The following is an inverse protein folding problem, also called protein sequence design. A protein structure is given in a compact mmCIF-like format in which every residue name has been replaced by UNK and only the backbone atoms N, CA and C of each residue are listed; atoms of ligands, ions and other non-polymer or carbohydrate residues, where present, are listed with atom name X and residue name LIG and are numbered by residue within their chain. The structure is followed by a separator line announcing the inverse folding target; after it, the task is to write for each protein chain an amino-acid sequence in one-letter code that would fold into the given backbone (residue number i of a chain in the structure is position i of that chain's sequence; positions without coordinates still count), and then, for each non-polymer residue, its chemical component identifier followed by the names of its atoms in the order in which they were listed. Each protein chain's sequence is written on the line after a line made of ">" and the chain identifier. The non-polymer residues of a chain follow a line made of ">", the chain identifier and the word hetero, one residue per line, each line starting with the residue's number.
data_IF_649639420420
#
_entry.id   IF_649639420420
#
_cell.length_a   1.000
_cell.length_b   1.000
_cell.length_c   1.000
_cell.angle_alpha   90.00
_cell.angle_beta   90.00
_cell.angle_gamma   90.00
#
_symmetry.space_group_name_H-M   'P 1'
#
loop_
_entity.id
_entity.type
_entity.pdbx_description
1 polymer ?
#
# COMPACT_ATOMS: atom_id res chain seq x y z
N UNK A 1 37.24 12.75 -1.66
CA UNK A 1 37.57 13.20 -0.29
C UNK A 1 35.81 13.81 -0.04
N UNK A 2 35.55 12.55 0.55
CA UNK A 2 34.02 12.21 1.72
C UNK A 2 34.55 13.15 2.76
N UNK A 3 33.78 14.64 2.75
CA UNK A 3 34.06 15.73 4.07
C UNK A 3 33.07 15.18 4.79
N UNK A 4 33.63 14.78 5.94
CA UNK A 4 32.75 14.53 7.27
C UNK A 4 31.50 15.24 7.54
N UNK A 5 30.13 14.74 7.74
CA UNK A 5 29.64 15.87 8.68
C UNK A 5 29.64 15.87 9.83
N UNK A 6 29.84 16.93 10.58
CA UNK A 6 29.74 17.08 11.96
C UNK A 6 28.25 17.35 12.10
N UNK A 7 28.82 16.58 13.51
CA UNK A 7 27.35 16.28 14.67
C UNK A 7 27.16 17.89 14.73
N UNK A 8 25.78 18.56 14.21
CA UNK A 8 25.47 19.73 15.29
C UNK A 8 25.05 19.54 16.81
N UNK A 9 25.31 20.33 17.60
CA UNK A 9 24.54 20.08 18.81
C UNK A 9 23.10 20.02 19.03
N UNK A 10 22.39 19.47 20.38
CA UNK A 10 21.09 19.60 20.53
C UNK A 10 20.79 21.33 20.37
N UNK A 11 20.74 21.51 19.02
CA UNK A 11 20.09 23.48 19.02
C UNK A 11 18.50 22.92 18.21
N UNK A 12 17.33 23.46 18.69
CA UNK A 12 15.99 23.39 18.48
C UNK A 12 15.89 22.61 16.96
N UNK A 13 15.02 21.22 17.32
CA UNK A 13 14.88 20.71 16.09
C UNK A 13 14.08 21.47 15.08
N UNK A 14 15.21 22.25 13.84
CA UNK A 14 14.29 22.41 12.89
C UNK A 14 13.04 21.28 11.88
N UNK A 15 12.40 21.69 11.97
CA UNK A 15 11.06 20.70 11.74
C UNK A 15 11.07 21.46 10.39
N UNK A 16 11.75 20.39 9.04
CA UNK A 16 11.88 20.89 7.85
C UNK A 16 10.10 20.73 7.57
N UNK A 17 9.58 21.54 7.04
CA UNK A 17 8.34 21.52 6.02
C UNK A 17 8.39 20.25 5.15
N UNK A 18 7.14 19.34 5.14
CA UNK A 18 6.81 18.18 4.12
C UNK A 18 7.42 18.96 2.67
N UNK A 19 7.60 18.75 1.88
CA UNK A 19 7.57 18.74 0.14
C UNK A 19 6.07 19.14 -0.07
N UNK A 20 5.53 19.48 -0.96
CA UNK A 20 4.29 20.07 -1.41
C UNK A 20 4.18 18.58 -2.71
N UNK A 21 2.73 18.06 -2.43
CA UNK A 21 2.46 16.88 -3.40
C UNK A 21 2.58 17.21 -4.88
N UNK A 22 3.24 16.45 -5.75
CA UNK A 22 3.50 16.71 -6.94
C UNK A 22 3.24 15.82 -7.95
N UNK A 23 2.49 16.03 -8.96
CA UNK A 23 2.52 14.92 -10.29
C UNK A 23 3.53 14.04 -10.65
N UNK A 24 3.35 12.67 -10.58
CA UNK A 24 4.24 11.70 -11.30
C UNK A 24 4.56 12.45 -12.43
N UNK A 25 5.78 12.56 -13.41
CA UNK A 25 5.95 12.60 -14.17
C UNK A 25 6.50 11.19 -15.31
N UNK A 26 6.54 10.85 -16.55
CA UNK A 26 6.86 9.60 -17.10
C UNK A 26 8.03 9.25 -16.88
N UNK A 27 9.10 9.95 -16.84
CA UNK A 27 9.88 9.69 -15.79
C UNK A 27 10.63 8.66 -15.04
N UNK A 28 9.88 9.10 -14.12
CA UNK A 28 9.51 8.51 -12.98
C UNK A 28 9.26 6.98 -13.11
N UNK A 29 8.50 6.42 -14.34
CA UNK A 29 8.17 5.05 -14.27
C UNK A 29 9.61 4.14 -14.43
N UNK A 30 10.71 4.79 -14.89
CA UNK A 30 11.92 4.07 -14.86
C UNK A 30 12.41 3.53 -13.49
N UNK A 31 12.44 4.75 -12.45
CA UNK A 31 12.46 4.52 -11.07
C UNK A 31 11.10 3.70 -10.53
N UNK A 32 10.56 3.83 -10.26
CA UNK A 32 9.14 3.16 -9.49
C UNK A 32 9.22 1.99 -9.96
N UNK A 33 9.20 1.70 -11.15
CA UNK A 33 8.56 0.24 -11.82
C UNK A 33 9.48 0.33 -12.29
N UNK A 34 10.81 -0.25 -12.38
CA UNK A 34 11.96 -0.73 -13.32
C UNK A 34 11.82 -2.40 -13.76
N UNK A 35 10.93 -2.66 -13.11
CA UNK A 35 10.62 -4.44 -13.40
C UNK A 35 10.21 -4.21 -15.09
N UNK A 36 9.25 -3.39 -15.08
CA UNK A 36 8.29 -3.15 -16.54
C UNK A 36 8.96 -2.96 -17.28
N UNK A 37 10.65 -2.83 -17.14
CA UNK A 37 11.86 -1.98 -17.70
C UNK A 37 12.45 -3.44 -18.02
N UNK A 38 12.64 -4.46 -17.50
CA UNK A 38 13.76 -5.41 -17.27
C UNK A 38 14.62 -5.48 -16.17
N UNK A 39 14.53 -4.16 -15.33
CA UNK A 39 15.48 -3.86 -13.96
C UNK A 39 14.97 -4.83 -12.86
N UNK A 40 16.15 -4.72 -11.86
CA UNK A 40 15.24 -5.31 -10.42
C UNK A 40 14.77 -3.84 -9.45
N UNK A 41 13.26 -3.83 -9.03
CA UNK A 41 12.68 -2.75 -8.31
C UNK A 41 13.13 -3.13 -7.16
N UNK A 42 12.61 -2.47 -6.45
CA UNK A 42 12.80 -2.46 -4.69
C UNK A 42 11.11 -2.86 -3.81
N UNK A 43 10.09 -2.92 -5.31
CA UNK A 43 8.63 -2.78 -5.07
C UNK A 43 8.34 -4.07 -6.34
N UNK A 44 7.58 -5.02 -6.37
CA UNK A 44 6.78 -5.22 -7.67
C UNK A 44 5.34 -5.91 -7.04
N UNK A 45 4.64 -6.24 -7.74
CA UNK A 45 3.52 -6.67 -7.93
C UNK A 45 2.92 -8.42 -7.28
N UNK A 46 4.59 -9.05 -7.02
CA UNK A 46 4.54 -10.15 -6.62
C UNK A 46 5.14 -10.20 -5.31
N UNK A 47 4.36 -9.90 -4.14
CA UNK A 47 5.00 -10.03 -2.78
C UNK A 47 4.86 -11.74 -1.67
N UNK A 48 4.47 -12.44 -2.85
CA UNK A 48 3.95 -13.83 -2.36
C UNK A 48 4.01 -14.59 -3.57
N UNK A 49 5.20 -16.12 -3.24
CA UNK A 49 4.79 -17.06 -4.42
C UNK A 49 3.70 -17.82 -4.38
N UNK A 50 3.18 -18.04 -5.48
CA UNK A 50 2.05 -18.68 -5.94
C UNK A 50 2.03 -20.22 -5.33
N UNK A 51 2.86 -20.84 -4.22
CA UNK A 51 2.89 -21.82 -3.46
C UNK A 51 2.75 -21.96 -2.22
N UNK A 52 2.84 -20.68 -1.41
CA UNK A 52 2.12 -20.43 -0.12
C UNK A 52 0.72 -20.88 0.06
N UNK A 53 0.17 -20.97 1.33
CA UNK A 53 -1.32 -21.73 1.68
C UNK A 53 -2.31 -20.48 1.39
N UNK A 54 -1.69 -19.31 1.64
CA UNK A 54 -2.76 -18.32 2.20
C UNK A 54 -2.32 -17.43 1.08
N UNK A 55 -1.64 -17.35 -0.35
CA UNK A 55 -1.60 -16.70 -1.27
C UNK A 55 -2.74 -16.43 -2.23
N UNK A 56 -2.88 -14.75 -2.00
CA UNK A 56 -4.22 -14.69 -2.94
C UNK A 56 -4.18 -13.54 -4.22
N UNK A 57 -4.33 -13.75 -4.81
CA UNK A 57 -5.00 -12.84 -6.16
C UNK A 57 -6.05 -11.89 -6.55
N UNK A 58 -5.36 -10.28 -6.07
CA UNK A 58 -6.04 -9.36 -6.18
C UNK A 58 -5.79 -8.65 -7.70
N UNK A 59 -6.94 -8.28 -8.29
CA UNK A 59 -7.25 -7.46 -9.68
C UNK A 59 -8.03 -6.45 -9.46
N UNK A 60 -7.86 -5.09 -9.99
CA UNK A 60 -8.60 -4.03 -10.48
C UNK A 60 -8.22 -3.41 -11.57
N UNK A 61 -9.05 -2.76 -11.72
CA UNK A 61 -8.81 -1.42 -12.57
C UNK A 61 -8.91 0.13 -12.48
N UNK A 62 -8.15 1.27 -12.60
CA UNK A 62 -8.26 2.28 -12.76
C UNK A 62 -8.77 3.29 -13.65
N UNK A 63 -10.04 3.94 -13.27
CA UNK A 63 -10.97 4.93 -14.50
C UNK A 63 -11.11 5.95 -13.81
N UNK A 64 -10.86 6.82 -14.86
CA UNK A 64 -11.18 8.66 -14.13
C UNK A 64 -12.23 8.95 -14.15
N UNK A 65 -12.71 10.10 -13.95
CA UNK A 65 -14.00 10.59 -13.42
C UNK A 65 -15.03 10.59 -14.58
N UNK A 66 -14.63 10.17 -15.70
CA UNK A 66 -15.69 9.91 -17.06
C UNK A 66 -15.49 8.73 -17.12
N UNK A 67 -15.00 7.72 -16.65
CA UNK A 67 -14.98 6.48 -16.96
C UNK A 67 -14.27 5.82 -17.63
N UNK A 68 -13.30 6.26 -18.29
CA UNK A 68 -12.09 6.11 -19.08
C UNK A 68 -11.00 5.39 -18.24
N UNK A 69 -10.38 4.40 -19.26
CA UNK A 69 -9.20 3.88 -18.16
C UNK A 69 -8.02 4.54 -18.35
N UNK A 70 -7.60 4.25 -16.71
CA UNK A 70 -6.25 4.90 -16.76
C UNK A 70 -5.12 3.98 -17.30
N UNK A 71 -4.44 3.96 -18.33
CA UNK A 71 -3.37 3.39 -18.51
C UNK A 71 -1.78 3.66 -18.26
N UNK A 72 -1.90 4.54 -16.97
CA UNK A 72 -0.38 4.99 -16.62
C UNK A 72 -0.34 5.45 -15.28
N UNK A 73 -1.60 4.61 -14.57
CA UNK A 73 -1.61 5.03 -13.28
C UNK A 73 -0.43 3.73 -12.53
N UNK A 74 -0.26 4.18 -11.43
CA UNK A 74 0.93 3.85 -10.57
C UNK A 74 0.11 3.42 -9.68
N UNK A 75 -0.20 1.62 -8.90
CA UNK A 75 -1.04 1.72 -7.97
C UNK A 75 0.54 0.91 -6.69
N UNK A 76 -0.32 1.72 -5.42
CA UNK A 76 0.53 0.97 -4.07
C UNK A 76 -0.39 0.01 -3.64
N UNK A 77 0.19 -1.04 -2.36
CA UNK A 77 0.06 -1.52 -1.42
C UNK A 77 0.51 -1.58 -0.92
N UNK A 78 -0.03 -1.68 0.22
CA UNK A 78 0.46 -1.85 2.02
C UNK A 78 -0.55 -2.34 3.08
N UNK A 79 0.06 -3.63 3.65
CA UNK A 79 -1.00 -5.01 4.69
C UNK A 79 0.30 -5.26 5.11
N UNK A 80 -0.14 -5.79 6.68
CA UNK A 80 0.06 -6.60 7.22
C UNK A 80 0.44 -8.48 6.68
N UNK A 81 0.93 -8.79 7.70
CA UNK A 81 1.08 -10.40 7.13
C UNK A 81 0.01 -11.05 7.67
N UNK A 82 -0.57 -12.46 6.88
CA UNK A 82 -1.31 -13.73 7.64
C UNK A 82 -1.47 -13.26 9.56
N UNK A 83 -0.45 -13.02 9.96
CA UNK A 83 -0.85 -13.17 11.57
C UNK A 83 -1.05 -12.12 11.97
N UNK A 84 -1.39 -10.89 11.17
CA UNK A 84 -1.57 -9.49 11.44
C UNK A 84 -0.02 -8.16 11.63
N UNK A 85 0.92 -8.91 11.69
CA UNK A 85 2.36 -7.79 12.10
C UNK A 85 2.42 -7.53 10.52
N UNK A 86 2.97 -6.24 10.94
CA UNK A 86 3.50 -5.45 9.76
C UNK A 86 5.01 -5.84 9.59
N UNK A 87 5.73 -5.74 8.43
CA UNK A 87 6.88 -6.20 8.08
C UNK A 87 7.71 -4.60 8.61
N UNK A 88 7.94 -4.10 9.58
CA UNK A 88 8.07 -2.56 9.76
C UNK A 88 8.99 -2.64 11.05
N UNK A 89 10.14 -1.58 11.57
CA UNK A 89 10.54 -1.51 12.86
C UNK A 89 9.53 -1.04 13.46
N UNK A 90 9.04 0.18 13.46
CA UNK A 90 7.99 0.60 14.13
C UNK A 90 6.71 -0.61 14.67
N UNK A 91 6.78 -1.80 13.89
CA UNK A 91 6.08 -2.75 14.86
C UNK A 91 6.61 -3.74 15.32
N UNK A 92 6.41 -3.30 17.03
CA UNK A 92 7.17 -3.81 18.05
C UNK A 92 6.35 -4.96 18.82
N UNK A 93 5.70 -6.09 17.94
CA UNK A 93 4.70 -6.96 18.57
C UNK A 93 5.76 -8.16 18.36
N UNK A 94 6.59 -8.19 18.93
CA UNK A 94 7.53 -9.23 18.35
C UNK A 94 6.95 -10.77 19.23
N UNK A 95 6.35 -10.75 19.60
CA UNK A 95 4.46 -12.39 20.04
C UNK A 95 4.29 -12.59 18.57
N UNK A 96 3.98 -11.76 17.55
CA UNK A 96 3.63 -12.48 16.14
C UNK A 96 4.84 -12.90 15.34
N UNK A 97 4.43 -13.90 14.71
CA UNK A 97 5.62 -14.16 13.75
C UNK A 97 5.44 -13.17 12.40
N UNK A 98 6.77 -13.42 11.98
CA UNK A 98 7.18 -12.17 10.25
C UNK A 98 7.00 -13.49 9.31
N UNK A 99 6.39 -13.24 8.39
CA UNK A 99 6.73 -14.04 7.21
C UNK A 99 7.88 -13.87 6.60
N UNK A 100 9.02 -14.71 6.38
CA UNK A 100 10.07 -14.92 5.94
C UNK A 100 9.54 -14.15 4.43
N UNK A 101 10.49 -13.14 3.51
CA UNK A 101 10.65 -12.61 2.37
C UNK A 101 9.09 -11.88 2.41
N UNK A 102 8.49 -11.59 3.07
CA UNK A 102 6.97 -10.91 3.23
C UNK A 102 7.34 -9.20 3.64
N UNK A 103 7.42 -8.57 2.53
CA UNK A 103 7.64 -7.06 3.18
C UNK A 103 6.23 -6.31 3.45
N UNK A 104 5.23 -6.76 2.49
CA UNK A 104 3.65 -5.93 3.01
C UNK A 104 3.85 -4.92 1.82
N UNK A 105 4.51 -4.63 0.83
CA UNK A 105 4.65 -3.61 0.20
C UNK A 105 4.66 -3.64 -1.24
N UNK A 106 3.52 -3.65 -1.74
CA UNK A 106 3.58 -4.03 -3.53
C UNK A 106 3.58 -2.75 -4.03
N UNK A 107 3.74 -2.58 -5.54
CA UNK A 107 3.54 -1.89 -6.70
C UNK A 107 3.70 -2.28 -7.81
N UNK A 108 2.63 -1.67 -9.25
CA UNK A 108 2.30 -2.42 -9.52
C UNK A 108 1.49 -0.69 -10.44
N UNK A 109 1.80 -1.20 -12.11
CA UNK A 109 1.15 0.07 -13.23
C UNK A 109 0.42 -0.42 -13.57
N UNK A 110 -0.60 -0.35 -13.94
CA UNK A 110 -1.95 -0.13 -14.79
C UNK A 110 -1.64 -0.31 -16.26
N UNK A 111 -2.09 -1.55 -17.03
CA UNK A 111 -1.92 -1.87 -18.75
C UNK A 111 -2.51 -0.70 -19.06
N UNK A 112 -2.61 -1.04 -20.33
CA UNK A 112 -3.88 -0.37 -21.46
C UNK A 112 -5.14 0.01 -20.81
N UNK A 113 -5.91 -1.41 -20.16
CA UNK A 113 -6.98 -1.25 -20.14
C UNK A 113 -7.15 -0.69 -18.64
N UNK A 114 -5.97 -0.22 -17.93
CA UNK A 114 -6.32 0.39 -16.98
C UNK A 114 -6.42 -0.88 -15.84
N UNK A 115 -5.94 -2.13 -16.00
CA UNK A 115 -5.61 -3.34 -15.19
C UNK A 115 -4.53 -3.17 -14.46
N UNK A 116 -4.38 -4.02 -13.25
CA UNK A 116 -3.15 -4.30 -12.27
C UNK A 116 -3.64 -5.54 -11.65
N UNK A 117 -3.10 -6.18 -11.05
CA UNK A 117 -2.77 -6.78 -9.84
C UNK A 117 -1.57 -7.02 -9.26
N UNK A 118 -1.86 -7.87 -8.27
CA UNK A 118 -1.03 -8.22 -7.09
C UNK A 118 -1.35 -9.85 -6.74
N UNK A 119 -0.32 -10.68 -6.04
CA UNK A 119 -0.15 -11.59 -5.70
C UNK A 119 0.48 -11.10 -4.26
N UNK A 120 -0.24 -11.50 -3.04
CA UNK A 120 -0.41 -11.48 -1.83
C UNK A 120 -0.68 -12.30 -1.17
N UNK A 121 -0.25 -12.40 0.41
CA UNK A 121 -0.94 -13.13 1.30
C UNK A 121 -2.26 -12.41 1.89
N UNK A 122 -3.40 -13.05 2.55
CA UNK A 122 -4.51 -12.68 3.04
C UNK A 122 -4.23 -12.07 4.34
N UNK A 123 -4.09 -10.74 4.94
CA UNK A 123 -3.78 -9.75 5.79
C UNK A 123 -4.61 -10.86 7.22
N UNK A 124 -4.09 -10.41 8.20
CA UNK A 124 -4.90 -10.79 9.61
C UNK A 124 -5.30 -9.36 10.08
N UNK A 125 -6.03 -9.33 10.96
CA UNK A 125 -6.54 -8.30 11.84
C UNK A 125 -5.06 -7.84 12.14
N UNK A 126 -5.24 -6.17 12.57
CA UNK A 126 -4.16 -4.94 13.07
C UNK A 126 -4.62 -4.48 13.97
N UNK A 127 -4.31 -3.81 14.78
CA UNK A 127 -4.61 -2.83 16.11
C UNK A 127 -5.05 -1.65 15.52
N UNK A 128 -6.16 -0.80 15.77
CA UNK A 128 -6.18 0.15 15.22
C UNK A 128 -6.46 1.59 16.67
N UNK A 129 -7.44 2.24 16.01
CA UNK A 129 -8.18 3.80 16.66
C UNK A 129 -8.22 2.99 17.98
N UNK A 130 -7.55 3.39 19.02
CA UNK A 130 -8.47 2.99 21.08
C UNK A 130 -7.93 1.43 21.16
N UNK A 131 -7.00 1.00 20.70
CA UNK A 131 -6.70 -0.76 20.24
C UNK A 131 -7.54 -1.48 19.77
N UNK A 132 -8.55 -1.13 19.26
CA UNK A 132 -9.61 -1.85 18.46
C UNK A 132 -9.19 -2.69 17.55
N UNK A 133 -9.51 -3.82 17.19
CA UNK A 133 -9.00 -4.59 16.03
C UNK A 133 -9.88 -4.12 15.10
N UNK A 134 -9.24 -4.26 13.86
CA UNK A 134 -9.41 -3.35 12.13
C UNK A 134 -9.50 -4.67 11.97
N UNK A 135 -10.72 -4.84 11.15
CA UNK A 135 -10.83 -6.43 10.28
C UNK A 135 -9.55 -6.20 9.26
N UNK A 136 -8.93 -7.56 8.35
CA UNK A 136 -8.29 -7.81 7.54
C UNK A 136 -8.74 -6.56 6.32
N UNK A 137 -7.55 -5.96 6.01
CA UNK A 137 -7.50 -4.99 4.69
C UNK A 137 -5.99 -4.44 4.19
N UNK A 138 -6.10 -4.06 3.12
CA UNK A 138 -5.10 -4.03 2.34
C UNK A 138 -4.93 -2.44 2.34
N UNK A 139 -4.26 -1.19 2.45
CA UNK A 139 -3.85 -0.28 2.32
C UNK A 139 -3.52 0.19 0.32
N UNK A 140 -4.42 1.04 0.16
CA UNK A 140 -4.07 1.12 -1.41
C UNK A 140 -3.74 2.52 -1.62
N UNK A 141 -3.06 2.78 -2.45
CA UNK A 141 -2.19 4.24 -2.97
C UNK A 141 -2.66 4.34 -4.47
N UNK A 142 -2.69 5.21 -4.92
CA UNK A 142 -3.07 5.21 -6.50
C UNK A 142 -2.36 6.66 -6.72
N UNK A 143 -1.53 6.75 -7.96
CA UNK A 143 -1.02 7.76 -7.96
C UNK A 143 -1.42 7.54 -9.82
N UNK A 144 -1.38 9.22 -10.35
CA UNK A 144 -1.89 9.08 -11.80
C UNK A 144 -1.51 10.38 -12.17
N UNK A 145 -0.86 10.60 -13.40
CA UNK A 145 -0.57 12.07 -13.84
C UNK A 145 -2.01 13.04 -13.95
N UNK A 146 -1.73 14.35 -14.17
CA UNK A 146 -2.39 15.38 -13.56
C UNK A 146 -3.21 15.11 -12.17
N UNK A 147 -2.43 14.46 -11.16
CA UNK A 147 -2.72 14.58 -10.22
C UNK A 147 -2.22 15.11 -9.18
N UNK A 148 -2.33 16.28 -8.67
CA UNK A 148 -1.15 16.94 -7.51
C UNK A 148 -0.84 15.82 -5.71
N UNK A 149 -2.28 15.17 -5.89
CA UNK A 149 -2.34 14.41 -4.76
C UNK A 149 -2.84 13.08 -4.82
N UNK A 150 -1.81 12.08 -4.27
CA UNK A 150 -2.45 10.79 -4.70
C UNK A 150 -3.90 10.08 -3.73
N UNK A 151 -4.65 9.43 -4.38
CA UNK A 151 -5.62 8.75 -3.90
C UNK A 151 -5.44 7.77 -2.83
N UNK A 152 -5.69 8.22 -1.59
CA UNK A 152 -5.82 6.92 -0.65
C UNK A 152 -7.27 6.09 -0.12
N UNK A 153 -7.19 4.56 -0.57
CA UNK A 153 -8.32 3.90 -0.14
C UNK A 153 -7.84 2.91 0.55
N UNK A 154 -9.24 1.73 0.91
CA UNK A 154 -8.48 0.41 1.23
C UNK A 154 -9.69 -0.42 0.81
N UNK A 155 -9.05 -2.03 0.59
CA UNK A 155 -9.69 -2.94 0.17
C UNK A 155 -10.16 -4.00 1.55
N UNK A 156 -11.25 -3.91 1.89
CA UNK A 156 -11.62 -5.01 2.82
C UNK A 156 -12.51 -6.46 1.89
N UNK A 157 -12.47 -7.54 2.86
CA UNK A 157 -12.97 -8.99 2.30
C UNK A 157 -13.97 -9.10 2.85
N UNK A 158 -14.82 -9.12 1.49
CA UNK A 158 -16.78 -10.04 1.79
C UNK A 158 -16.86 -11.08 2.82
N UNK A 159 -15.79 -11.77 2.69
CA UNK A 159 -15.66 -12.77 3.47
C UNK A 159 -15.52 -13.17 4.92
N UNK A 160 -14.63 -11.81 5.66
CA UNK A 160 -14.84 -11.23 6.79
C UNK A 160 -15.66 -11.47 7.55
N UNK A 161 -16.13 -11.89 8.67
CA UNK A 161 -17.39 -11.19 9.87
C UNK A 161 -16.66 -10.19 10.68
N UNK A 162 -15.49 -10.04 10.54
CA UNK A 162 -14.40 -8.90 11.55
C UNK A 162 -15.07 -7.46 11.19
N UNK A 163 -15.65 -7.67 9.75
CA UNK A 163 -16.08 -5.99 9.00
C UNK A 163 -17.11 -5.19 9.90
N UNK A 164 -18.10 -6.04 10.65
CA UNK A 164 -18.65 -5.65 11.08
C UNK A 164 -18.53 -4.83 12.49
N UNK A 165 -17.16 -4.82 13.13
CA UNK A 165 -16.47 -4.39 14.14
C UNK A 165 -15.36 -3.51 13.99
N UNK A 166 -15.67 -3.42 12.15
CA UNK A 166 -14.08 -2.49 12.32
C UNK A 166 -14.04 -0.73 12.51
N UNK A 167 -13.67 -0.10 13.27
CA UNK A 167 -14.20 1.01 13.78
C UNK A 167 -13.58 2.25 12.45
N UNK A 168 -12.78 1.60 11.73
CA UNK A 168 -12.16 2.84 10.88
C UNK A 168 -13.60 2.27 9.45
N UNK A 169 -14.10 1.30 9.17
CA UNK A 169 -15.36 0.75 8.28
C UNK A 169 -16.50 1.66 9.31
N UNK A 170 -16.63 1.67 10.36
CA UNK A 170 -17.86 1.92 11.10
C UNK A 170 -17.83 3.61 11.00
N UNK A 171 -16.55 4.31 10.81
CA UNK A 171 -16.49 5.79 10.43
C UNK A 171 -16.87 6.11 9.36
N UNK A 172 -16.97 5.58 8.44
CA UNK A 172 -17.47 5.70 7.25
C UNK A 172 -19.07 5.41 6.85
N UNK A 173 -19.83 6.58 6.00
CA UNK A 173 -20.64 6.27 5.69
C UNK A 173 -21.42 5.05 5.52
N UNK A 174 -22.59 4.63 5.53
CA UNK A 174 -23.19 2.85 5.47
C UNK A 174 -23.39 3.01 4.24
N UNK A 175 -23.90 3.78 3.03
CA UNK A 175 -24.01 4.00 2.00
C UNK A 175 -22.30 3.36 0.97
N UNK A 176 -21.86 4.35 1.59
CA UNK A 176 -20.16 3.86 1.06
C UNK A 176 -19.27 2.55 1.27
N UNK A 177 -19.71 2.01 2.80
CA UNK A 177 -18.98 1.23 3.21
C UNK A 177 -18.67 0.23 1.94
N UNK A 178 -20.08 -0.34 1.64
CA UNK A 178 -19.93 -1.67 0.13
C UNK A 178 -18.80 -1.46 -1.00
N UNK A 179 -18.53 -0.15 -0.55
CA UNK A 179 -17.51 0.25 -1.97
C UNK A 179 -15.91 -0.15 -1.82
N UNK A 180 -16.19 -0.31 -0.58
CA UNK A 180 -14.73 -0.56 0.24
C UNK A 180 -14.86 -2.61 0.30
N UNK A 181 -15.29 -2.75 0.62
CA UNK A 181 -15.64 -4.51 0.40
C UNK A 181 -15.67 -5.52 -0.75
#
# INVERSE_FOLDING_TARGET
>A
AWQQCHAYGIGARIMTKQSPSQTVGPYFAYSLTPEDYGRKGIASNRLAGLGQSDCIRIEGRVFDGVGDAVNDAMVEIWQANGAGRYAHPVDGRDDLPLTDGFTGFGRAMTDTNGGFWFETLKPGRVPGPGNQLQAPHIGIIVFSRGMQAHVFTRLYFSDEPSNSEDPVLESIDAKRRPTLI
#
